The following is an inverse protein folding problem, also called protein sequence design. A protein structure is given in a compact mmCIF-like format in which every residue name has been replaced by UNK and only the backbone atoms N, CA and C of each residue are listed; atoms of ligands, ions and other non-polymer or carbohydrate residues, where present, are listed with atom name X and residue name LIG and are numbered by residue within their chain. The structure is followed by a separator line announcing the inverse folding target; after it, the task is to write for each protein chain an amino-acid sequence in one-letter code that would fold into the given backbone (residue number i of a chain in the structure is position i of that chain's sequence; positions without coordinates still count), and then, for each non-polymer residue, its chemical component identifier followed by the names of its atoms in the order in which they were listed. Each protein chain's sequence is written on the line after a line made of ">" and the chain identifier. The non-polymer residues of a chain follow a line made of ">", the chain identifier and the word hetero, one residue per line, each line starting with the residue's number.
data_IF_662201601550
#
_entry.id   IF_662201601550
#
_cell.length_a   1.000
_cell.length_b   1.000
_cell.length_c   1.000
_cell.angle_alpha   90.00
_cell.angle_beta   90.00
_cell.angle_gamma   90.00
#
_symmetry.space_group_name_H-M   'P 1'
#
loop_
_entity.id
_entity.type
_entity.pdbx_description
1 polymer ?
#
# COMPACT_ATOMS: atom_id res chain seq x y z
N UNK A 1 -12.36 -4.23 12.21
CA UNK A 1 -11.96 -3.83 10.91
C UNK A 1 -10.36 -3.24 11.30
N UNK A 2 -10.43 -3.25 10.11
CA UNK A 2 -8.61 -2.55 10.12
C UNK A 2 -8.30 -2.05 8.40
N UNK A 3 -8.05 -0.64 8.92
CA UNK A 3 -6.91 -0.08 8.15
C UNK A 3 -5.32 0.38 8.32
N UNK A 4 -4.63 -0.16 7.37
CA UNK A 4 -3.14 -0.02 7.40
C UNK A 4 -2.87 0.80 6.00
N UNK A 5 -1.37 1.03 6.38
CA UNK A 5 -0.49 1.91 5.66
C UNK A 5 1.02 0.60 5.41
N UNK A 6 1.20 0.46 4.37
CA UNK A 6 2.59 -0.21 3.98
C UNK A 6 3.54 0.28 3.47
N UNK A 7 4.77 0.82 3.86
CA UNK A 7 5.76 1.92 2.99
C UNK A 7 6.49 -0.25 1.83
N UNK A 8 6.72 0.53 0.66
CA UNK A 8 6.72 -0.39 0.04
C UNK A 8 8.30 -0.91 -0.15
N UNK A 9 8.77 0.61 0.26
CA UNK A 9 10.63 0.25 0.51
C UNK A 9 11.13 0.66 1.77
N UNK A 10 11.06 -0.17 3.05
CA UNK A 10 10.95 0.07 4.36
C UNK A 10 13.04 0.35 4.07
N UNK A 11 13.37 -0.08 3.44
CA UNK A 11 14.83 0.59 3.66
C UNK A 11 15.20 1.90 3.54
N UNK A 12 13.85 2.94 3.36
CA UNK A 12 14.38 4.46 3.33
C UNK A 12 14.83 4.87 4.44
N UNK A 13 15.26 5.82 4.59
CA UNK A 13 15.66 6.11 6.30
C UNK A 13 14.50 7.17 6.38
N UNK A 14 14.11 7.12 7.86
CA UNK A 14 12.92 7.39 8.18
C UNK A 14 11.96 6.78 7.73
N UNK A 15 12.00 5.80 7.32
CA UNK A 15 10.64 4.87 7.06
C UNK A 15 9.90 4.96 7.90
N UNK A 16 10.12 4.30 9.57
CA UNK A 16 9.79 4.27 10.30
C UNK A 16 8.52 5.56 11.00
N UNK A 17 9.16 6.71 10.75
CA UNK A 17 8.56 7.98 11.11
C UNK A 17 7.55 8.59 10.27
N UNK A 18 8.02 7.70 8.59
CA UNK A 18 6.49 8.12 7.70
C UNK A 18 5.51 7.39 8.00
N UNK A 19 6.00 6.17 8.56
CA UNK A 19 4.43 5.09 8.64
C UNK A 19 3.89 5.68 10.06
N UNK A 20 4.62 6.53 11.06
CA UNK A 20 4.19 6.80 12.14
C UNK A 20 2.65 8.06 11.53
N UNK A 21 3.72 9.09 11.13
CA UNK A 21 2.64 10.43 10.54
C UNK A 21 1.47 9.59 9.42
N UNK A 22 1.67 8.72 8.88
CA UNK A 22 0.58 7.54 7.72
C UNK A 22 -0.08 7.63 8.56
N UNK A 23 -0.03 6.83 10.33
CA UNK A 23 -1.28 6.07 10.85
C UNK A 23 -1.92 7.52 11.67
N UNK A 24 -0.40 8.34 11.90
CA UNK A 24 -1.26 9.46 12.73
C UNK A 24 -2.60 10.19 12.11
N UNK A 25 -2.25 10.49 10.05
CA UNK A 25 -3.06 11.04 9.20
C UNK A 25 -4.37 10.21 9.44
N UNK A 26 -4.47 8.65 9.14
CA UNK A 26 -5.27 7.90 9.34
C UNK A 26 -6.30 7.58 10.62
N UNK A 27 -5.70 7.77 11.79
CA UNK A 27 -6.31 8.24 13.34
C UNK A 27 -7.06 9.44 12.73
N UNK A 28 -6.90 10.77 12.42
CA UNK A 28 -7.34 11.85 12.44
C UNK A 28 -8.54 11.71 11.24
N UNK A 29 -8.27 11.30 10.19
CA UNK A 29 -9.25 11.14 9.29
C UNK A 29 -10.46 10.34 10.02
N UNK A 30 -10.61 9.77 10.75
CA UNK A 30 -11.40 8.57 11.35
C UNK A 30 -12.21 9.16 12.59
N UNK A 31 -11.24 9.72 12.94
CA UNK A 31 -11.95 10.81 14.59
C UNK A 31 -12.89 11.76 13.33
N UNK A 32 -12.40 12.61 12.53
CA UNK A 32 -13.00 13.39 12.05
C UNK A 32 -14.66 12.76 11.58
N UNK A 33 -14.50 11.64 10.92
CA UNK A 33 -15.40 11.57 9.84
C UNK A 33 -16.43 10.55 11.16
N UNK A 34 -15.69 9.93 12.09
CA UNK A 34 -16.37 9.27 13.26
C UNK A 34 -17.24 9.85 14.35
N UNK A 35 -16.40 11.20 14.61
CA UNK A 35 -16.60 12.03 15.78
C UNK A 35 -15.89 11.37 17.07
N UNK A 36 -16.06 12.60 18.16
CA UNK A 36 -15.27 12.00 19.41
C UNK A 36 -15.79 10.81 20.05
N UNK A 37 -16.78 9.94 19.93
CA UNK A 37 -16.85 8.99 20.41
C UNK A 37 -16.24 8.08 19.52
N UNK A 38 -15.26 8.14 18.91
CA UNK A 38 -14.42 6.86 18.28
C UNK A 38 -13.10 6.67 18.56
N UNK A 39 -12.90 5.22 19.70
CA UNK A 39 -11.43 5.01 19.33
C UNK A 39 -11.23 3.72 18.80
N UNK A 40 -9.91 3.74 18.42
CA UNK A 40 -9.24 2.51 18.16
C UNK A 40 -9.66 1.52 19.33
N UNK A 41 -9.19 0.44 18.57
CA UNK A 41 -9.27 -1.28 19.82
C UNK A 41 -7.92 -1.12 19.62
N UNK A 42 -6.98 -1.31 19.00
CA UNK A 42 -5.71 -1.32 19.01
C UNK A 42 -5.26 -0.73 17.53
N UNK A 43 -3.77 0.30 18.20
CA UNK A 43 -2.77 0.51 17.44
C UNK A 43 -1.97 -0.39 16.95
N UNK A 44 -1.07 -0.88 15.29
CA UNK A 44 -0.45 -1.81 15.70
C UNK A 44 0.66 -1.07 14.64
N UNK A 45 2.03 -0.91 15.15
CA UNK A 45 3.28 -0.30 14.85
C UNK A 45 4.45 -0.89 14.30
N UNK A 46 4.61 -1.21 12.88
CA UNK A 46 6.12 -2.35 12.85
C UNK A 46 7.80 -1.36 12.73
N UNK A 47 7.37 -1.22 14.10
CA UNK A 47 8.58 -1.07 14.58
C UNK A 47 8.90 -0.97 15.68
N UNK A 48 10.35 -1.28 16.49
CA UNK A 48 10.77 -1.32 18.08
C UNK A 48 10.11 -0.09 18.56
N UNK A 49 10.24 -0.86 19.96
CA UNK A 49 9.68 0.11 21.24
C UNK A 49 10.25 0.92 21.50
N UNK A 50 9.98 2.61 21.15
CA UNK A 50 11.04 3.69 21.32
C UNK A 50 10.99 3.57 22.92
N UNK A 51 11.68 4.28 23.58
CA UNK A 51 12.15 4.25 25.17
C UNK A 51 11.50 5.23 25.36
N UNK A 52 10.58 5.98 24.97
CA UNK A 52 9.01 6.80 25.00
C UNK A 52 8.51 6.54 24.39
N UNK A 53 6.94 5.76 24.65
CA UNK A 53 5.88 5.68 24.51
C UNK A 53 4.77 6.77 24.57
N UNK A 54 4.99 7.64 25.54
CA UNK A 54 3.96 8.35 26.37
C UNK A 54 3.24 9.20 24.95
N UNK A 55 4.20 9.80 23.72
CA UNK A 55 3.69 10.77 23.19
C UNK A 55 2.71 9.98 22.15
N UNK A 56 2.38 8.59 21.70
CA UNK A 56 1.67 7.47 21.08
C UNK A 56 0.36 7.45 22.15
N UNK A 57 0.23 7.14 23.47
CA UNK A 57 -0.34 6.62 23.96
C UNK A 57 -1.56 7.68 23.77
N UNK A 58 -0.58 9.08 24.39
CA UNK A 58 -1.51 10.60 24.36
C UNK A 58 -2.38 10.84 22.97
N UNK A 59 -1.75 10.61 21.88
CA UNK A 59 -2.03 10.94 20.55
C UNK A 59 -3.38 9.79 20.33
N UNK A 60 -2.57 8.50 20.07
CA UNK A 60 -3.15 7.16 19.58
C UNK A 60 -5.01 7.14 20.88
N UNK A 61 -4.93 6.84 21.65
CA UNK A 61 -6.07 6.97 23.14
C UNK A 61 -6.22 5.71 22.90
N UNK A 62 -5.23 4.40 22.49
CA UNK A 62 -5.44 3.00 22.33
C UNK A 62 -4.50 2.26 23.14
N UNK A 63 -4.51 0.89 23.22
CA UNK A 63 -3.58 -0.02 23.18
C UNK A 63 -3.08 0.20 22.32
N UNK A 64 -1.31 0.08 22.36
CA UNK A 64 -0.55 0.24 20.71
C UNK A 64 0.00 -1.06 21.23
N UNK A 65 0.22 -1.88 20.02
CA UNK A 65 1.13 -2.66 19.53
C UNK A 65 2.23 -2.69 18.98
N UNK A 66 3.75 -2.45 19.28
CA UNK A 66 4.74 -2.48 18.53
C UNK A 66 5.35 -3.56 18.29
N UNK A 67 6.36 -3.76 16.87
CA UNK A 67 7.02 -4.80 16.44
C UNK A 67 5.86 -6.01 15.88
N UNK A 68 5.11 -5.09 15.38
CA UNK A 68 3.50 -5.57 14.11
C UNK A 68 4.43 -5.71 13.06
N UNK A 69 3.47 -7.19 12.75
CA UNK A 69 3.84 -7.37 11.32
C UNK A 69 3.22 -6.00 10.22
N UNK A 70 2.02 -5.13 10.41
CA UNK A 70 1.67 -4.28 9.49
C UNK A 70 1.52 -2.93 10.72
N UNK A 71 1.50 -1.78 10.00
CA UNK A 71 1.40 -0.75 10.36
C UNK A 71 -0.39 -0.93 10.57
N UNK A 72 -1.04 -0.07 11.13
CA UNK A 72 -2.07 -0.26 11.00
C UNK A 72 -3.45 -0.14 12.64
N UNK A 73 -4.55 0.67 12.24
CA UNK A 73 -5.60 0.71 13.29
C UNK A 73 -6.84 0.08 12.77
N UNK A 74 -6.62 -1.05 14.26
CA UNK A 74 -7.70 -2.09 14.72
C UNK A 74 -9.06 -1.06 14.98
N UNK A 75 -10.11 -1.31 14.40
CA UNK A 75 -11.58 -0.85 15.08
C UNK A 75 -12.84 -1.45 14.99
N UNK A 76 -13.31 -1.31 15.77
CA UNK A 76 -15.49 -2.52 15.96
C UNK A 76 -15.72 -1.74 14.39
N UNK A 77 -15.93 -3.23 13.80
CA UNK A 77 -16.89 -2.60 12.27
C UNK A 77 -17.90 -2.22 12.29
N UNK A 78 -18.74 -2.12 13.05
CA UNK A 78 -19.91 -1.32 13.42
C UNK A 78 -19.65 -0.23 13.09
N UNK A 79 -18.39 0.48 13.34
CA UNK A 79 -18.48 2.03 12.76
C UNK A 79 -18.67 2.11 11.19
N UNK A 80 -18.36 0.99 10.25
CA UNK A 80 -18.04 1.03 8.81
C UNK A 80 -19.88 0.95 8.13
N UNK A 81 -21.09 0.57 9.30
CA UNK A 81 -22.11 0.49 9.29
C UNK A 81 -22.76 2.21 9.57
N UNK A 82 -21.89 3.16 10.88
CA UNK A 82 -22.60 4.77 11.08
C UNK A 82 -22.39 5.42 9.88
N UNK A 83 -23.62 6.02 9.59
CA UNK A 83 -23.91 7.21 8.34
C UNK A 83 -22.81 8.52 9.11
N UNK A 84 -22.03 9.09 8.13
CA UNK A 84 -21.45 10.25 8.27
C UNK A 84 -22.59 11.54 9.01
N UNK A 85 -22.40 12.35 9.43
CA UNK A 85 -23.14 13.29 9.54
C UNK A 85 -23.34 14.09 8.52
N UNK A 86 -22.46 14.56 8.00
CA UNK A 86 -21.62 15.60 6.56
C UNK A 86 -21.68 14.74 5.26
N UNK A 87 -22.22 13.75 5.16
CA UNK A 87 -22.04 12.86 4.13
C UNK A 87 -23.06 13.14 3.17
N UNK A 88 -22.34 14.00 1.95
CA UNK A 88 -23.25 14.25 0.32
C UNK A 88 -23.30 13.06 -0.30
N UNK A 89 -24.74 12.23 -0.85
CA UNK A 89 -24.83 11.27 -1.61
C UNK A 89 -24.30 11.70 -3.25
N UNK A 90 -24.03 12.66 -3.34
CA UNK A 90 -23.74 12.97 -4.62
C UNK A 90 -21.91 13.09 -4.58
N UNK A 91 -21.21 13.88 -3.80
CA UNK A 91 -19.99 13.43 -3.38
C UNK A 91 -19.43 11.87 -3.65
N UNK A 92 -20.32 10.98 -2.74
CA UNK A 92 -20.00 9.63 -2.82
C UNK A 92 -20.26 9.23 -3.84
N UNK A 93 -21.15 9.42 -4.56
CA UNK A 93 -21.20 8.81 -6.16
C UNK A 93 -20.29 9.31 -7.35
N UNK A 94 -19.75 10.53 -6.81
CA UNK A 94 -18.59 11.00 -7.55
C UNK A 94 -17.55 10.79 -7.32
N UNK A 95 -17.17 10.27 -6.04
CA UNK A 95 -15.83 9.37 -5.59
C UNK A 95 -15.86 7.56 -6.05
N UNK A 96 -16.97 7.21 -5.83
CA UNK A 96 -17.40 5.76 -6.43
C UNK A 96 -17.06 5.78 -7.70
N UNK A 97 -17.36 6.71 -8.78
CA UNK A 97 -17.26 6.38 -10.12
C UNK A 97 -15.88 6.41 -10.48
N UNK A 98 -15.24 7.53 -9.45
CA UNK A 98 -13.56 7.93 -9.72
C UNK A 98 -12.76 6.54 -9.25
N UNK A 99 -13.21 6.09 -7.95
CA UNK A 99 -12.64 4.58 -7.99
C UNK A 99 -12.86 3.55 -8.83
N UNK A 100 -13.74 3.51 -9.58
CA UNK A 100 -14.20 2.39 -10.50
C UNK A 100 -13.31 3.14 -12.13
N UNK A 101 -13.12 4.18 -12.17
CA UNK A 101 -11.84 4.67 -13.29
C UNK A 101 -10.81 4.35 -13.01
N UNK A 102 -10.23 4.60 -11.58
CA UNK A 102 -9.26 4.06 -11.06
C UNK A 102 -8.72 2.71 -11.13
N UNK A 103 -9.90 2.20 -11.12
CA UNK A 103 -9.55 0.62 -10.71
C UNK A 103 -9.29 0.01 -12.22
N UNK A 104 -10.27 0.39 -12.90
CA UNK A 104 -9.98 0.28 -15.09
C UNK A 104 -8.38 0.68 -15.26
N UNK A 105 -7.87 1.93 -14.72
CA UNK A 105 -6.74 2.29 -15.37
C UNK A 105 -5.70 1.52 -14.88
N UNK A 106 -5.86 1.19 -13.25
CA UNK A 106 -4.61 0.46 -12.33
C UNK A 106 -4.58 -1.06 -12.78
N UNK A 107 -5.67 -1.29 -13.70
CA UNK A 107 -5.42 -2.83 -13.92
C UNK A 107 -4.64 -2.79 -15.57
N UNK A 108 -4.60 -1.70 -16.44
CA UNK A 108 -4.29 -1.28 -17.58
C UNK A 108 -2.54 -0.69 -17.23
N UNK A 109 -2.36 -0.08 -16.08
CA UNK A 109 -1.08 0.57 -15.50
C UNK A 109 -0.46 -0.46 -14.18
N UNK A 110 -1.04 -1.54 -14.02
CA UNK A 110 -0.37 -2.49 -13.85
C UNK A 110 0.81 -3.73 -14.43
N UNK A 111 0.41 -3.45 -16.11
CA UNK A 111 1.15 -3.90 -17.18
C UNK A 111 2.26 -2.72 -17.01
N UNK A 112 2.59 -1.67 -16.87
CA UNK A 112 3.39 -0.60 -16.81
C UNK A 112 4.64 -0.86 -15.69
N UNK A 113 3.48 -0.66 -14.46
CA UNK A 113 4.16 -0.79 -13.42
C UNK A 113 5.04 -2.09 -13.15
N UNK A 114 4.64 -3.15 -13.80
CA UNK A 114 5.01 -4.72 -13.39
C UNK A 114 6.40 -4.39 -14.66
N UNK A 115 6.26 -3.70 -15.48
CA UNK A 115 7.86 -3.57 -16.78
C UNK A 115 8.51 -2.91 -15.84
N UNK A 116 8.20 -1.76 -15.51
CA UNK A 116 9.06 -0.95 -14.98
C UNK A 116 10.25 -1.62 -13.53
N UNK A 117 9.20 -2.36 -13.30
CA UNK A 117 9.98 -3.26 -11.79
C UNK A 117 10.90 -3.98 -12.39
N UNK A 118 10.52 -4.55 -13.52
CA UNK A 118 11.27 -5.87 -14.11
C UNK A 118 12.49 -5.55 -14.66
N UNK A 119 12.71 -3.84 -15.03
CA UNK A 119 13.60 -3.13 -15.74
C UNK A 119 14.82 -2.86 -14.08
N UNK A 120 14.24 -2.50 -13.30
CA UNK A 120 15.10 -2.76 -11.66
C UNK A 120 15.59 -3.52 -11.83
N UNK A 121 14.65 -5.12 -11.29
CA UNK A 121 15.41 -6.37 -10.97
C UNK A 121 16.04 -6.72 -12.11
N UNK A 122 16.00 -6.69 -13.16
CA UNK A 122 17.19 -6.90 -14.39
C UNK A 122 18.48 -6.11 -14.01
N UNK A 123 18.31 -5.10 -13.60
CA UNK A 123 19.77 -4.21 -12.97
C UNK A 123 20.73 -5.13 -11.86
N UNK A 124 19.62 -6.11 -10.75
CA UNK A 124 20.34 -6.29 -10.13
C UNK A 124 20.58 -7.75 -10.03
N UNK A 125 20.08 -8.58 -11.12
CA UNK A 125 20.04 -10.16 -11.68
C UNK A 125 19.72 -10.54 -11.14
N UNK A 126 18.79 -10.20 -10.21
CA UNK A 126 17.99 -11.17 -9.58
C UNK A 126 16.30 -10.75 -10.35
N UNK A 127 15.81 -11.17 -11.58
CA UNK A 127 14.67 -11.29 -12.30
C UNK A 127 13.99 -12.41 -12.26
N UNK A 128 13.35 -12.48 -10.60
CA UNK A 128 12.62 -14.29 -11.04
C UNK A 128 11.26 -13.15 -10.71
N UNK A 129 10.02 -14.70 -10.77
CA UNK A 129 8.43 -14.04 -10.41
C UNK A 129 8.25 -13.86 -9.41
N UNK A 130 9.74 -14.73 -8.51
CA UNK A 130 9.38 -14.38 -7.28
C UNK A 130 9.22 -12.95 -6.68
N UNK A 131 10.60 -12.32 -7.08
CA UNK A 131 10.99 -11.26 -6.99
C UNK A 131 10.18 -10.26 -7.43
N UNK A 132 9.21 -10.66 -8.14
CA UNK A 132 8.51 -9.32 -8.84
C UNK A 132 7.34 -9.84 -7.58
N UNK A 133 7.54 -10.65 -7.51
CA UNK A 133 6.17 -11.12 -6.33
C UNK A 133 6.71 -10.00 -5.31
N UNK A 134 7.88 -10.26 -4.16
CA UNK A 134 7.77 -10.01 -3.05
C UNK A 134 7.73 -8.19 -3.24
N UNK A 135 8.58 -7.78 -4.74
CA UNK A 135 8.39 -6.23 -4.97
C UNK A 135 7.12 -5.58 -4.56
N UNK A 136 6.09 -6.35 -5.42
CA UNK A 136 4.64 -6.03 -5.05
C UNK A 136 3.66 -6.38 -3.99
N UNK A 137 5.00 -7.00 -2.81
CA UNK A 137 3.86 -7.21 -1.71
C UNK A 137 3.09 -8.84 -1.65
N UNK A 138 2.91 -9.24 -3.07
CA UNK A 138 2.14 -10.62 -3.10
C UNK A 138 2.58 -11.42 -3.36
N UNK A 139 1.37 -12.66 -2.93
CA UNK A 139 2.06 -13.78 -3.81
C UNK A 139 2.17 -13.88 -5.21
N UNK A 140 2.79 -15.32 -5.87
CA UNK A 140 3.44 -15.49 -6.87
C UNK A 140 1.93 -15.81 -8.34
N UNK A 141 1.19 -16.27 -6.96
CA UNK A 141 -0.18 -16.92 -7.56
C UNK A 141 -1.22 -15.21 -8.00
N UNK A 142 -1.09 -14.65 -7.11
CA UNK A 142 -1.85 -13.05 -7.31
C UNK A 142 -1.09 -12.56 -8.55
N UNK A 143 0.06 -12.49 -8.38
CA UNK A 143 0.89 -11.65 -9.62
C UNK A 143 0.44 -12.18 -10.92
N UNK A 144 0.41 -13.66 -11.14
CA UNK A 144 -0.20 -14.06 -12.34
C UNK A 144 -1.40 -13.90 -12.75
N UNK A 145 -2.10 -13.80 -11.91
CA UNK A 145 -3.76 -13.60 -12.25
C UNK A 145 -3.83 -12.02 -12.37
N UNK A 146 -3.30 -11.07 -11.68
CA UNK A 146 -3.39 -9.87 -12.32
C UNK A 146 -2.32 -9.54 -13.40
N UNK A 147 -1.69 -9.74 -13.90
CA UNK A 147 -0.65 -10.10 -15.26
C UNK A 147 -2.09 -10.62 -16.09
N UNK A 148 -1.95 -11.58 -15.79
CA UNK A 148 -3.51 -11.97 -17.16
C UNK A 148 -4.43 -11.09 -17.59
N UNK A 149 -4.92 -10.28 -16.06
CA UNK A 149 -5.98 -9.47 -16.19
C UNK A 149 -5.35 -8.43 -16.78
N UNK A 150 -4.41 -7.73 -16.72
CA UNK A 150 -3.71 -6.54 -17.84
C UNK A 150 -3.42 -7.22 -19.21
N UNK A 151 -4.22 -8.64 -19.81
CA UNK A 151 -3.69 -9.13 -21.09
C UNK A 151 -2.26 -9.26 -21.03
N UNK A 152 -1.37 -9.66 -20.16
CA UNK A 152 0.03 -9.83 -20.43
C UNK A 152 0.29 -11.37 -19.69
N UNK A 153 1.55 -11.96 -19.47
CA UNK A 153 2.21 -12.42 -18.60
C UNK A 153 3.80 -12.25 -18.22
N UNK A 154 4.24 -12.90 -17.37
CA UNK A 154 5.65 -12.47 -16.24
C UNK A 154 6.84 -12.67 -17.89
N UNK A 155 6.52 -13.99 -18.49
CA UNK A 155 7.36 -14.09 -19.50
C UNK A 155 7.43 -13.06 -20.69
N UNK A 156 6.47 -12.92 -21.14
CA UNK A 156 6.37 -11.30 -21.85
C UNK A 156 6.88 -10.23 -22.17
N UNK A 157 6.81 -10.03 -20.21
CA UNK A 157 6.95 -8.78 -19.71
C UNK A 157 8.39 -9.01 -19.19
N UNK A 158 8.92 -10.23 -19.02
CA UNK A 158 10.78 -10.53 -18.88
C UNK A 158 11.02 -10.01 -19.89
N UNK A 159 10.90 -10.78 -21.53
CA UNK A 159 11.42 -10.88 -22.34
C UNK A 159 11.47 -9.53 -22.96
N UNK A 160 10.25 -8.54 -22.73
CA UNK A 160 10.19 -7.04 -23.28
C UNK A 160 11.11 -6.06 -22.89
N UNK A 161 11.36 -6.24 -21.20
CA UNK A 161 12.43 -5.71 -20.44
C UNK A 161 13.50 -6.21 -20.92
N UNK A 162 14.03 -7.50 -20.96
CA UNK A 162 15.51 -7.74 -21.45
C UNK A 162 15.57 -6.88 -22.66
N UNK A 163 14.70 -7.07 -23.61
CA UNK A 163 14.92 -6.40 -25.14
C UNK A 163 15.65 -5.06 -25.03
N UNK A 164 14.64 -4.24 -24.38
CA UNK A 164 14.41 -3.29 -23.86
C UNK A 164 15.95 -2.16 -23.44
N UNK A 165 16.31 -3.56 -22.27
CA UNK A 165 17.45 -3.33 -21.56
C UNK A 165 19.06 -3.25 -22.60
N UNK A 166 18.65 -4.23 -23.49
CA UNK A 166 19.62 -4.97 -24.79
C UNK A 166 19.71 -4.07 -25.43
N UNK A 167 19.29 -3.24 -26.14
CA UNK A 167 18.56 -2.30 -27.28
C UNK A 167 19.50 -0.92 -26.60
N UNK A 168 19.31 -0.78 -25.26
CA UNK A 168 19.86 0.53 -24.44
C UNK A 168 21.54 0.24 -24.43
N UNK A 169 21.44 -0.85 -23.96
CA UNK A 169 23.07 -1.19 -23.66
C UNK A 169 24.10 -0.86 -25.22
N UNK A 170 23.04 -1.19 -26.21
CA UNK A 170 23.71 -1.19 -27.68
C UNK A 170 24.10 0.10 -28.22
N UNK A 171 23.11 1.11 -27.90
CA UNK A 171 23.15 2.26 -27.98
C UNK A 171 23.94 3.25 -27.40
N UNK A 172 24.36 3.05 -26.37
CA UNK A 172 25.28 3.78 -25.50
C UNK A 172 26.29 3.12 -25.54
N UNK A 173 26.78 2.25 -26.98
CA UNK A 173 28.32 2.00 -26.66
C UNK A 173 28.76 2.51 -28.22
#
# INVERSE_FOLDING_TARGET
>A
ALIGYEIFRPEIEGASQIADAALAIIWNVLWGLCGPAWLPVEVHLRRDVPADTSAYQRFFKAPLRFNAVHNAIIFAPDWLAKPIQLADPIMRQHFLRHLQEMRQYSNQDFRGKAFQALLLLLRSQRCTREELAKYFAMHPRTLNRRLLAAGTSFRELHNEARHQTACQLLCDT
#
